data_IF_497625587575
#
_entry.id   IF_497625587575
#
_cell.length_a   1.000
_cell.length_b   1.000
_cell.length_c   1.000
_cell.angle_alpha   90.00
_cell.angle_beta   90.00
_cell.angle_gamma   90.00
#
_symmetry.space_group_name_H-M   'P 1'
#
loop_
_entity.id
_entity.type
_entity.pdbx_description
1 polymer ?
#
# COMPACT_ATOMS: atom_id res chain seq x y z
N UNK A 1 8.51 -22.89 -9.57
CA UNK A 1 7.17 -22.71 -8.90
C UNK A 1 7.69 -22.59 -7.69
N UNK A 2 8.96 -22.90 -6.89
CA UNK A 2 9.15 -22.87 -5.42
C UNK A 2 9.54 -21.44 -5.27
N UNK A 3 10.55 -21.16 -5.87
CA UNK A 3 11.55 -19.79 -5.14
C UNK A 3 10.46 -18.41 -5.86
N UNK A 4 9.60 -18.82 -7.10
CA UNK A 4 8.50 -17.72 -7.16
C UNK A 4 7.44 -17.61 -6.47
N UNK A 5 7.32 -18.31 -5.34
CA UNK A 5 6.33 -18.28 -4.18
C UNK A 5 7.17 -18.06 -2.97
N UNK A 6 8.19 -18.12 -2.70
CA UNK A 6 9.08 -17.39 -1.63
C UNK A 6 9.09 -16.08 -1.88
N UNK A 7 9.71 -15.69 -3.08
CA UNK A 7 10.16 -14.31 -3.11
C UNK A 7 8.43 -13.85 -3.14
N UNK A 8 7.42 -13.98 -3.72
CA UNK A 8 5.77 -13.44 -3.57
C UNK A 8 5.43 -12.69 -2.18
N UNK A 9 5.69 -13.98 -1.53
CA UNK A 9 5.12 -14.18 -0.22
C UNK A 9 6.41 -13.28 0.83
N UNK A 10 7.50 -13.11 0.90
CA UNK A 10 8.10 -12.40 1.41
C UNK A 10 7.76 -10.79 1.49
N UNK A 11 8.09 -11.04 0.17
CA UNK A 11 7.05 -9.50 -0.23
C UNK A 11 5.43 -8.57 0.24
N UNK A 12 5.04 -9.96 0.03
CA UNK A 12 3.46 -9.55 0.64
C UNK A 12 3.63 -9.34 2.02
N UNK A 13 4.19 -10.43 2.54
CA UNK A 13 4.51 -10.24 4.33
C UNK A 13 4.64 -8.83 4.50
N UNK A 14 6.04 -8.44 4.00
CA UNK A 14 6.44 -7.28 4.75
C UNK A 14 5.49 -5.83 4.12
N UNK A 15 5.07 -5.67 2.75
CA UNK A 15 3.70 -4.74 2.60
C UNK A 15 2.46 -5.17 3.83
N UNK A 16 2.40 -6.15 4.01
CA UNK A 16 1.09 -6.35 4.80
C UNK A 16 1.48 -5.99 6.99
N UNK A 17 2.59 -6.82 6.71
CA UNK A 17 3.38 -6.38 8.22
C UNK A 17 3.63 -4.37 8.28
N UNK A 18 4.09 -4.14 7.33
CA UNK A 18 3.76 -2.42 7.18
C UNK A 18 2.84 -1.84 8.01
N UNK A 19 1.28 -2.46 6.82
CA UNK A 19 0.01 -1.82 6.93
C UNK A 19 -0.49 -2.21 8.40
N UNK A 20 0.02 -3.14 8.65
CA UNK A 20 -0.57 -4.01 10.60
C UNK A 20 -0.09 -3.47 11.31
N UNK A 21 1.52 -2.72 11.11
CA UNK A 21 1.80 -1.51 12.06
C UNK A 21 1.51 -0.15 11.72
N UNK A 22 1.79 0.32 10.50
CA UNK A 22 1.42 1.79 10.18
C UNK A 22 0.21 2.43 10.63
N UNK A 23 -1.19 1.96 10.23
CA UNK A 23 -2.40 2.18 10.33
C UNK A 23 -2.85 2.24 11.78
N UNK A 24 -2.89 1.22 12.58
CA UNK A 24 -4.02 0.75 13.66
C UNK A 24 -2.97 1.43 14.77
N UNK A 25 -1.24 1.32 14.95
CA UNK A 25 -0.33 1.10 15.68
C UNK A 25 0.47 2.81 15.77
N UNK A 26 1.15 2.56 14.70
CA UNK A 26 1.91 4.12 14.24
C UNK A 26 0.77 5.31 14.26
N UNK A 27 0.27 5.84 13.19
CA UNK A 27 -0.85 6.65 12.64
C UNK A 27 -1.33 7.38 13.66
N UNK A 28 -1.96 6.70 15.02
CA UNK A 28 -2.63 7.48 15.91
C UNK A 28 -1.95 7.62 16.60
N UNK A 29 -0.60 6.98 17.54
CA UNK A 29 0.37 7.51 17.70
C UNK A 29 0.86 8.84 18.15
N UNK A 30 1.55 8.77 16.71
CA UNK A 30 1.86 10.33 15.86
C UNK A 30 0.95 11.24 16.47
N UNK A 31 -0.39 11.19 15.61
CA UNK A 31 -1.03 12.00 15.93
C UNK A 31 -1.57 12.74 17.50
N UNK A 32 -1.31 11.55 18.40
CA UNK A 32 -1.40 12.48 19.83
C UNK A 32 0.18 12.84 19.96
N UNK A 33 1.36 13.07 19.28
CA UNK A 33 2.49 13.59 19.61
C UNK A 33 2.04 15.32 19.02
N UNK A 34 1.35 14.96 17.95
CA UNK A 34 0.90 16.63 17.44
C UNK A 34 1.81 16.78 16.46
N UNK A 35 1.87 17.49 15.71
CA UNK A 35 2.23 17.84 14.11
C UNK A 35 3.35 18.67 14.16
N UNK A 36 4.26 18.42 15.43
CA UNK A 36 5.69 18.86 15.43
C UNK A 36 6.45 17.81 15.61
N UNK A 37 6.13 16.87 15.91
CA UNK A 37 6.89 15.23 15.99
C UNK A 37 6.75 14.90 14.33
N UNK A 38 4.86 14.42 14.35
CA UNK A 38 4.33 13.90 13.16
C UNK A 38 5.01 14.27 12.11
N UNK A 39 5.04 15.30 11.60
CA UNK A 39 5.72 16.29 9.86
C UNK A 39 6.90 15.68 9.96
N UNK A 40 8.25 15.63 11.33
CA UNK A 40 9.76 15.35 10.55
C UNK A 40 9.93 14.00 10.80
N UNK A 41 8.96 13.23 11.40
CA UNK A 41 8.86 11.48 11.24
C UNK A 41 9.05 10.85 10.14
N UNK A 42 7.16 11.81 9.56
CA UNK A 42 6.90 10.63 8.26
C UNK A 42 7.32 10.92 7.29
N UNK A 43 8.16 12.74 7.06
CA UNK A 43 9.36 12.54 6.00
C UNK A 43 10.70 11.70 6.31
N UNK A 44 11.19 11.59 7.13
CA UNK A 44 11.97 10.38 7.06
C UNK A 44 11.87 9.18 7.28
N UNK A 45 10.74 8.41 6.96
CA UNK A 45 10.07 7.52 7.07
C UNK A 45 9.83 7.54 5.75
N UNK A 46 9.19 8.28 4.96
CA UNK A 46 8.47 8.35 3.66
C UNK A 46 9.64 8.28 2.74
N UNK A 47 10.62 8.95 2.70
CA UNK A 47 12.25 8.80 1.98
C UNK A 47 12.34 7.46 1.76
N UNK A 48 12.35 6.18 2.88
CA UNK A 48 12.85 4.63 3.06
C UNK A 48 11.67 4.23 2.59
N UNK A 49 10.31 4.15 2.77
CA UNK A 49 9.10 3.60 2.90
C UNK A 49 8.51 3.77 1.22
N UNK A 50 8.63 4.81 0.96
CA UNK A 50 7.87 4.65 -0.41
C UNK A 50 9.05 4.04 -1.73
N UNK A 51 9.74 4.10 -1.77
CA UNK A 51 10.92 3.33 -2.69
C UNK A 51 11.16 1.94 -2.19
N UNK A 52 10.94 1.19 -1.40
CA UNK A 52 10.49 -0.32 -0.81
C UNK A 52 9.26 -0.52 -1.02
N UNK A 53 8.14 0.07 -0.55
CA UNK A 53 7.39 -0.48 -1.22
C UNK A 53 6.75 -0.16 -2.85
N UNK A 54 7.43 0.55 -3.37
CA UNK A 54 7.07 0.43 -4.84
C UNK A 54 7.84 -1.07 -5.41
N UNK A 55 9.08 -0.77 -5.03
CA UNK A 55 9.52 -2.56 -5.30
C UNK A 55 9.10 -3.45 -4.83
N UNK A 56 8.31 -3.58 -3.76
CA UNK A 56 7.94 -4.77 -3.40
C UNK A 56 6.30 -5.13 -3.82
N UNK A 57 5.87 -4.06 -4.40
CA UNK A 57 4.25 -4.24 -5.12
C UNK A 57 4.56 -4.83 -6.48
N UNK A 58 5.53 -4.18 -6.99
CA UNK A 58 6.27 -4.80 -8.08
C UNK A 58 6.81 -6.20 -8.47
N UNK A 59 7.63 -6.38 -7.75
CA UNK A 59 8.04 -7.74 -7.14
C UNK A 59 6.54 -8.48 -6.76
N UNK A 60 5.53 -8.83 -6.28
CA UNK A 60 4.30 -9.12 -5.85
C UNK A 60 3.59 -9.29 -6.77
N UNK A 61 3.20 -8.18 -7.44
CA UNK A 61 2.59 -8.09 -9.34
C UNK A 61 3.60 -9.53 -10.18
N UNK A 62 4.59 -8.64 -10.01
CA UNK A 62 5.13 -9.67 -10.99
C UNK A 62 5.41 -10.67 -11.02
N UNK A 63 6.05 -11.10 -9.69
CA UNK A 63 5.92 -12.58 -9.62
C UNK A 63 3.81 -13.45 -9.30
N UNK A 64 3.34 -12.86 -8.69
CA UNK A 64 1.88 -13.11 -9.18
C UNK A 64 1.50 -13.76 -10.71
N UNK A 65 1.98 -12.82 -11.22
CA UNK A 65 1.79 -13.03 -12.78
C UNK A 65 2.60 -14.14 -13.24
N UNK A 66 4.02 -14.13 -13.00
CA UNK A 66 4.62 -15.13 -13.24
C UNK A 66 4.52 -16.57 -13.21
N UNK A 67 3.53 -17.02 -11.87
CA UNK A 67 3.13 -17.79 -10.75
C UNK A 67 1.66 -18.14 -11.62
N UNK A 68 1.38 -17.29 -12.05
CA UNK A 68 -0.44 -17.50 -13.40
C UNK A 68 -0.14 -18.31 -14.11
N UNK A 69 1.32 -18.07 -14.99
CA UNK A 69 1.21 -18.26 -16.20
C UNK A 69 2.32 -19.64 -16.16
N UNK A 70 2.68 -20.15 -15.51
CA UNK A 70 3.65 -21.03 -15.13
C UNK A 70 2.55 -22.07 -14.62
N UNK A 71 1.89 -22.02 -13.04
CA UNK A 71 0.48 -23.21 -13.43
C UNK A 71 -0.29 -23.69 -14.55
N UNK A 72 -0.24 -22.27 -15.35
CA UNK A 72 -1.18 -22.85 -16.66
C UNK A 72 -0.32 -23.21 -17.93
N UNK A 73 0.80 -23.47 -17.69
CA UNK A 73 1.74 -23.79 -19.09
C UNK A 73 1.21 -22.39 -20.24
N UNK A 74 1.22 -21.67 -19.45
CA UNK A 74 0.90 -20.07 -20.82
C UNK A 74 -0.46 -20.13 -21.08
N UNK A 75 -1.29 -21.41 -21.07
CA UNK A 75 -3.09 -21.29 -21.00
C UNK A 75 -3.56 -20.42 -20.63
N UNK A 76 -4.59 -19.38 -20.80
CA UNK A 76 -5.74 -18.46 -20.31
C UNK A 76 -6.64 -18.94 -20.15
N UNK A 77 -6.98 -19.75 -20.91
CA UNK A 77 -8.34 -20.26 -21.43
C UNK A 77 -9.50 -20.99 -19.72
N UNK A 78 -8.43 -21.44 -19.20
CA UNK A 78 -9.17 -21.38 -17.46
C UNK A 78 -9.41 -20.46 -16.21
N UNK A 79 -9.02 -19.27 -16.56
CA UNK A 79 -8.96 -18.78 -15.67
C UNK A 79 -9.79 -18.16 -14.80
N UNK A 80 -10.90 -18.41 -15.89
CA UNK A 80 -12.22 -18.01 -15.77
C UNK A 80 -13.41 -19.12 -15.29
N UNK A 81 -13.05 -20.51 -15.51
CA UNK A 81 -13.64 -21.57 -15.49
C UNK A 81 -12.98 -22.17 -13.96
N UNK A 82 -12.56 -21.82 -13.10
CA UNK A 82 -11.83 -22.48 -11.97
C UNK A 82 -12.14 -21.57 -10.64
N UNK A 83 -12.11 -22.04 -9.59
CA UNK A 83 -11.87 -21.49 -8.33
C UNK A 83 -10.78 -21.05 -8.03
N UNK A 84 -9.34 -21.44 -8.51
CA UNK A 84 -8.32 -21.15 -7.93
C UNK A 84 -7.99 -19.79 -9.29
N UNK A 85 -8.78 -19.84 -10.23
CA UNK A 85 -8.58 -18.91 -11.45
C UNK A 85 -9.35 -17.59 -10.98
N UNK A 86 -10.57 -17.81 -10.32
CA UNK A 86 -11.51 -16.74 -10.09
C UNK A 86 -10.27 -15.93 -8.87
N UNK A 87 -10.05 -16.71 -7.63
CA UNK A 87 -9.13 -16.31 -6.80
C UNK A 87 -8.45 -15.63 -7.37
N UNK A 88 -7.41 -15.80 -8.09
CA UNK A 88 -6.37 -15.14 -9.07
C UNK A 88 -6.82 -13.76 -9.40
N UNK A 89 -7.77 -13.87 -10.04
CA UNK A 89 -7.71 -11.82 -11.16
C UNK A 89 -8.87 -11.67 -9.49
N UNK A 90 -9.04 -12.15 -8.63
CA UNK A 90 -9.81 -11.36 -7.44
C UNK A 90 -8.62 -10.70 -6.91
N UNK A 91 -7.50 -11.54 -6.44
CA UNK A 91 -6.52 -10.89 -5.74
C UNK A 91 -5.33 -10.15 -6.53
N UNK A 92 -5.72 -10.17 -7.88
CA UNK A 92 -4.83 -9.36 -9.08
C UNK A 92 -5.51 -8.12 -8.97
N UNK A 93 -6.90 -8.10 -9.42
CA UNK A 93 -7.75 -6.90 -9.32
C UNK A 93 -7.90 -6.04 -8.00
N UNK A 94 -7.90 -6.48 -6.81
CA UNK A 94 -7.38 -6.30 -5.50
C UNK A 94 -5.94 -5.50 -5.37
N UNK A 95 -4.71 -6.16 -5.44
CA UNK A 95 -3.55 -5.67 -5.46
C UNK A 95 -3.62 -4.59 -6.78
N UNK A 96 -3.91 -4.01 -7.47
CA UNK A 96 -4.13 -3.12 -8.54
C UNK A 96 -4.49 -2.05 -7.90
N UNK A 97 -5.88 -2.27 -7.26
CA UNK A 97 -6.78 -1.32 -6.97
C UNK A 97 -5.87 -0.86 -5.46
N UNK A 98 -5.23 -1.52 -4.56
CA UNK A 98 -4.32 -0.84 -3.46
C UNK A 98 -3.46 -0.19 -4.15
N UNK A 99 -2.30 -1.09 -5.11
CA UNK A 99 -1.11 0.05 -5.36
C UNK A 99 -1.93 1.27 -6.34
N UNK A 100 -2.87 1.52 -7.11
CA UNK A 100 -3.48 2.30 -7.46
C UNK A 100 -3.89 3.54 -6.38
N UNK A 101 -3.99 2.80 -4.84
CA UNK A 101 -4.90 4.11 -4.21
C UNK A 101 -3.23 4.33 -3.56
N UNK A 102 -1.86 3.56 -3.49
CA UNK A 102 -0.60 3.91 -2.44
C UNK A 102 0.01 5.02 -3.83
N UNK A 103 0.05 4.59 -4.84
CA UNK A 103 1.07 5.29 -5.74
C UNK A 103 0.15 6.64 -6.43
N UNK A 104 -0.96 6.12 -6.50
CA UNK A 104 -1.85 7.00 -7.21
C UNK A 104 -2.63 8.14 -6.45
N UNK A 105 -2.45 8.34 -5.00
CA UNK A 105 -3.51 9.01 -4.09
C UNK A 105 -2.54 9.21 -2.96
N UNK A 106 -2.01 8.59 -2.27
CA UNK A 106 -1.43 8.26 -1.10
C UNK A 106 -0.13 8.73 -1.47
N UNK A 107 0.68 8.73 -1.95
CA UNK A 107 2.15 8.80 -2.51
C UNK A 107 2.14 10.56 -2.97
N UNK A 108 1.51 11.25 -3.92
CA UNK A 108 1.10 12.20 -4.47
C UNK A 108 0.81 13.53 -3.15
N UNK A 109 -0.40 13.01 -2.42
CA UNK A 109 -1.13 13.62 -1.22
C UNK A 109 0.61 14.21 -0.30
N UNK A 110 1.11 13.42 -0.64
CA UNK A 110 2.18 12.89 0.67
C UNK A 110 3.41 13.96 0.04
N UNK A 111 3.61 13.96 -1.01
CA UNK A 111 4.61 15.15 -1.79
C UNK A 111 3.65 16.16 -2.02
N UNK A 112 2.70 16.49 -1.87
CA UNK A 112 2.07 17.85 -1.60
C UNK A 112 2.13 18.57 -0.10
N UNK A 113 1.88 17.61 0.97
CA UNK A 113 2.47 18.08 1.93
C UNK A 113 3.71 18.46 2.38
N UNK A 114 4.63 17.56 2.12
CA UNK A 114 6.09 17.90 1.99
C UNK A 114 6.31 19.34 1.24
N UNK A 115 6.07 19.39 0.12
CA UNK A 115 6.34 20.90 -0.75
C UNK A 115 5.67 21.67 0.08
N UNK A 116 4.37 21.95 0.24
CA UNK A 116 3.83 22.64 1.02
C UNK A 116 4.44 23.04 2.95
N UNK A 117 4.64 22.02 3.64
CA UNK A 117 5.48 22.04 4.72
C UNK A 117 6.85 22.65 4.60
N UNK A 118 7.59 22.68 3.53
CA UNK A 118 9.15 23.51 3.07
C UNK A 118 8.77 24.64 2.99
N UNK A 119 7.50 25.01 2.06
CA UNK A 119 6.98 26.65 1.82
C UNK A 119 6.76 27.53 3.36
N UNK A 120 6.44 26.64 4.30
CA UNK A 120 6.09 27.69 5.46
C UNK A 120 7.52 26.93 6.74
N UNK A 121 8.52 26.78 6.15
CA UNK A 121 9.53 26.67 7.28
C UNK A 121 10.04 28.01 7.37
N UNK A 122 10.45 28.30 9.13
CA UNK A 122 10.67 29.52 9.48
C UNK A 122 9.88 30.93 9.08
N UNK A 123 8.22 30.19 9.32
CA UNK A 123 7.59 30.72 9.59
C UNK A 123 5.96 30.04 9.86
N UNK A 124 5.26 30.80 10.64
CA UNK A 124 3.36 30.18 11.02
C UNK A 124 2.93 29.95 9.92
N UNK A 125 2.20 28.90 9.48
CA UNK A 125 1.11 28.69 8.79
C UNK A 125 -0.06 29.43 8.52
N UNK A 126 -0.35 30.07 6.95
CA UNK A 126 -1.23 30.97 7.22
C UNK A 126 -2.75 30.45 7.15
N UNK A 127 -3.87 30.94 8.00
CA UNK A 127 -5.33 29.96 8.12
C UNK A 127 -5.29 28.69 6.88
N UNK A 128 -5.14 29.14 5.33
CA UNK A 128 -5.14 28.27 4.58
C UNK A 128 -4.18 27.33 4.56
N UNK A 129 -2.73 27.65 4.46
CA UNK A 129 -2.12 26.47 4.43
C UNK A 129 -2.82 25.60 5.67
N UNK A 130 -2.62 26.07 6.33
CA UNK A 130 -2.79 24.74 8.09
C UNK A 130 -4.58 24.71 7.46
N UNK A 131 -5.43 25.00 7.11
CA UNK A 131 -6.57 24.17 6.34
C UNK A 131 -6.31 22.90 5.51
N UNK A 132 -5.06 23.74 4.69
CA UNK A 132 -5.18 22.70 3.57
C UNK A 132 -3.97 21.37 3.69
N UNK A 133 -3.24 21.53 4.51
CA UNK A 133 -2.35 20.91 5.33
C UNK A 133 -3.56 19.13 6.42
N UNK A 134 -4.51 20.27 7.15
CA UNK A 134 -4.95 19.39 7.72
C UNK A 134 -6.12 18.48 6.61
N UNK A 135 -6.55 18.92 5.56
CA UNK A 135 -7.35 17.98 4.41
C UNK A 135 -6.47 16.76 4.11
N UNK A 136 -5.43 17.39 3.50
CA UNK A 136 -3.98 16.40 2.47
C UNK A 136 -4.09 15.15 4.26
N UNK A 137 -3.20 15.87 5.44
CA UNK A 137 -3.38 14.70 6.58
C UNK A 137 -4.46 13.68 6.76
N UNK A 138 -6.02 14.16 6.47
CA UNK A 138 -7.19 13.49 6.71
C UNK A 138 -7.24 12.66 5.32
N UNK A 139 -7.21 13.17 4.26
CA UNK A 139 -7.06 12.35 3.18
C UNK A 139 -6.00 11.01 2.76
N UNK A 140 -4.74 11.12 3.61
CA UNK A 140 -3.84 10.19 3.37
C UNK A 140 -4.08 9.56 4.48
N UNK A 141 -4.91 9.72 5.73
CA UNK A 141 -4.93 8.54 6.70
C UNK A 141 -5.89 7.87 6.10
N UNK A 142 -7.58 8.39 5.76
CA UNK A 142 -8.67 7.99 5.20
C UNK A 142 -8.65 6.42 4.58
N UNK A 143 -7.58 7.05 3.00
CA UNK A 143 -6.82 6.11 2.35
C UNK A 143 -6.14 5.10 2.65
N UNK A 144 -5.12 5.69 3.49
CA UNK A 144 -4.29 4.33 4.01
C UNK A 144 -5.70 3.64 5.01
N UNK A 145 -6.03 3.57 5.50
CA UNK A 145 -7.41 2.69 6.07
C UNK A 145 -8.15 1.84 5.22
N UNK A 146 -8.47 2.45 4.53
CA UNK A 146 -8.69 1.78 3.23
C UNK A 146 -7.97 0.76 2.44
N UNK A 147 -6.63 1.08 2.00
CA UNK A 147 -5.22 0.36 1.91
C UNK A 147 -5.01 -0.65 2.43
N UNK A 148 -5.15 -0.53 4.02
CA UNK A 148 -5.01 -1.48 4.89
C UNK A 148 -6.06 -2.51 4.84
N UNK A 149 -7.40 -2.39 4.94
CA UNK A 149 -8.69 -3.46 4.25
C UNK A 149 -8.43 -4.16 3.61
N UNK A 150 -7.91 -3.14 2.25
CA UNK A 150 -7.73 -4.05 0.65
C UNK A 150 -6.99 -5.27 1.06
N UNK A 151 -5.71 -4.59 1.95
CA UNK A 151 -4.44 -5.73 2.30
C UNK A 151 -5.34 -6.58 2.98
N UNK A 152 -6.16 -6.61 3.93
CA UNK A 152 -6.37 -7.70 4.36
C UNK A 152 -7.31 -8.59 4.14
N UNK A 153 -8.17 -8.29 3.16
CA UNK A 153 -8.90 -9.00 1.90
C UNK A 153 -7.79 -9.81 0.91
N UNK A 154 -6.84 -9.20 0.56
CA UNK A 154 -5.91 -9.50 -0.28
C UNK A 154 -5.27 -11.25 0.73
N UNK A 155 -4.68 -10.95 1.80
CA UNK A 155 -4.41 -11.46 2.80
C UNK A 155 -5.63 -13.30 2.53
N UNK A 156 -7.22 -12.47 3.12
CA UNK A 156 -7.71 -13.47 2.70
C UNK A 156 -8.08 -14.49 1.46
N UNK A 157 -7.85 -13.62 0.45
CA UNK A 157 -8.04 -14.05 -0.92
C UNK A 157 -6.61 -15.54 -1.09
N UNK A 158 -5.78 -15.08 -0.51
CA UNK A 158 -4.61 -15.74 -0.94
C UNK A 158 -4.82 -17.47 0.49
N UNK A 159 -5.31 -16.58 1.33
CA UNK A 159 -5.67 -18.62 2.44
C UNK A 159 -6.67 -19.12 1.34
N UNK A 160 -8.41 -18.67 1.35
CA UNK A 160 -8.72 -19.10 0.35
C UNK A 160 -8.46 -20.07 -0.30
N UNK A 161 -7.82 -19.10 -1.60
CA UNK A 161 -7.14 -19.72 -3.01
C UNK A 161 -6.16 -20.77 -2.70
N UNK A 162 -5.83 -21.16 -1.53
CA UNK A 162 -5.19 -22.93 -1.21
C UNK A 162 -6.45 -23.83 -1.29
N UNK A 163 -7.76 -23.41 -0.93
CA UNK A 163 -8.73 -24.66 -0.95
C UNK A 163 -9.54 -24.43 -2.56
N UNK A 164 -9.59 -24.00 -2.90
CA UNK A 164 -10.43 -23.80 -4.41
C UNK A 164 -9.69 -24.03 -5.31
#
# INVERSE_FOLDING_TARGET
>A
MAILRIVHIIFAVFVAGYYFFMVPILMPKMKKLGPAIQGPLMQALMSVLTPVMWTSVIVIVGTGVAMALVQRQGALDTLFSTGSGWAMIIGFVLTVAAATIGFGFITPAGLQTQKLGRSIQGRPPTPEEAQQLGRLSTRIENLSVINFVLVVIILLDMLIARYV
#
